data_IF_689886230788
#
_entry.id   IF_689886230788
#
_cell.length_a   1.000
_cell.length_b   1.000
_cell.length_c   1.000
_cell.angle_alpha   90.00
_cell.angle_beta   90.00
_cell.angle_gamma   90.00
#
_symmetry.space_group_name_H-M   'P 1'
#
loop_
_entity.id
_entity.type
_entity.pdbx_description
1 polymer ?
#
# COMPACT_ATOMS: atom_id res chain seq x y z
N UNK A 1 -35.90 21.51 33.62
CA UNK A 1 -35.01 22.78 33.21
C UNK A 1 -33.79 21.93 33.66
N UNK A 2 -32.81 21.51 32.26
CA UNK A 2 -31.61 20.64 32.56
C UNK A 2 -30.81 21.81 32.09
N UNK A 3 -29.64 21.66 32.14
CA UNK A 3 -28.27 22.36 31.52
C UNK A 3 -27.97 21.77 30.36
N UNK A 4 -27.72 22.39 29.80
CA UNK A 4 -26.88 22.43 28.10
C UNK A 4 -25.54 22.15 28.11
N UNK A 5 -25.08 21.42 27.72
CA UNK A 5 -23.36 20.80 27.62
C UNK A 5 -22.80 21.76 26.20
N UNK A 6 -22.11 22.59 26.92
CA UNK A 6 -21.11 23.30 25.70
C UNK A 6 -20.47 22.17 24.73
N UNK A 7 -20.49 22.40 23.32
CA UNK A 7 -19.85 22.01 22.46
C UNK A 7 -18.30 22.11 22.40
N UNK A 8 -16.67 21.43 22.55
CA UNK A 8 -15.59 22.08 21.98
C UNK A 8 -15.43 22.17 20.74
N UNK A 9 -14.78 23.08 20.24
CA UNK A 9 -14.28 23.36 18.67
C UNK A 9 -13.27 22.47 18.21
N UNK A 10 -13.40 21.83 16.73
CA UNK A 10 -12.74 21.24 16.00
C UNK A 10 -11.47 22.56 15.45
N UNK A 11 -10.04 21.75 15.57
CA UNK A 11 -8.94 22.58 15.30
C UNK A 11 -8.70 22.19 13.59
N UNK A 12 -8.87 23.47 12.99
CA UNK A 12 -8.26 23.66 11.39
C UNK A 12 -7.29 22.19 11.22
N UNK A 13 -7.75 21.68 9.58
CA UNK A 13 -6.80 20.75 8.91
C UNK A 13 -6.15 21.94 8.10
N UNK A 14 -4.56 21.68 8.07
CA UNK A 14 -3.66 22.68 7.32
C UNK A 14 -3.67 21.81 5.92
N UNK A 15 -4.08 22.31 4.89
CA UNK A 15 -3.88 21.87 3.56
C UNK A 15 -2.08 22.34 3.37
N UNK A 16 -1.41 21.05 2.90
CA UNK A 16 -0.50 21.10 2.49
C UNK A 16 -0.55 21.03 0.33
N UNK A 17 -0.18 22.16 -0.15
CA UNK A 17 0.06 22.14 -1.32
C UNK A 17 1.32 21.48 -1.74
N UNK A 18 1.36 20.27 -2.14
CA UNK A 18 2.79 19.78 -3.09
C UNK A 18 2.68 20.32 -4.62
N UNK A 19 3.38 21.54 -5.13
CA UNK A 19 3.66 21.98 -6.15
C UNK A 19 3.86 21.08 -7.04
N UNK A 20 3.34 21.11 -8.25
CA UNK A 20 3.38 20.72 -9.21
C UNK A 20 4.33 21.52 -10.26
N UNK A 21 5.40 21.29 -10.58
CA UNK A 21 6.93 21.32 -11.50
C UNK A 21 7.44 20.97 -12.44
N UNK A 22 6.32 20.78 -13.63
CA UNK A 22 7.27 20.59 -14.99
C UNK A 22 9.05 20.94 -15.28
N UNK A 23 9.85 20.79 -16.71
CA UNK A 23 9.22 19.94 -17.33
C UNK A 23 10.63 19.21 -18.29
N UNK A 24 10.44 19.08 -19.58
CA UNK A 24 11.41 18.57 -20.19
C UNK A 24 12.45 17.83 -20.29
N UNK A 25 12.51 16.43 -20.67
CA UNK A 25 13.12 16.89 -22.10
C UNK A 25 13.03 15.53 -23.26
N UNK A 26 12.76 15.80 -24.72
CA UNK A 26 12.77 14.86 -25.41
C UNK A 26 13.85 15.64 -26.23
N UNK A 27 15.09 14.51 -25.95
CA UNK A 27 16.07 14.84 -27.07
C UNK A 27 16.01 13.68 -28.35
N UNK A 28 16.11 14.56 -29.48
CA UNK A 28 15.91 14.15 -31.10
C UNK A 28 16.58 13.52 -31.15
N UNK A 29 16.78 12.07 -32.02
CA UNK A 29 17.94 11.30 -33.27
C UNK A 29 18.16 12.33 -34.50
N UNK A 30 19.72 12.64 -34.03
CA UNK A 30 20.26 13.22 -35.38
C UNK A 30 21.83 11.98 -35.47
N UNK A 31 21.61 11.32 -36.59
CA UNK A 31 22.67 10.59 -37.24
C UNK A 31 23.59 11.54 -37.36
N UNK A 32 25.14 10.66 -37.43
CA UNK A 32 26.36 11.35 -38.68
C UNK A 32 27.17 9.79 -38.25
N UNK A 33 27.94 9.25 -39.09
CA UNK A 33 28.90 8.25 -38.43
C UNK A 33 30.20 9.16 -37.79
N UNK A 34 30.80 8.26 -37.62
CA UNK A 34 32.78 7.89 -37.62
C UNK A 34 33.21 6.95 -37.60
N UNK A 35 33.41 6.49 -38.48
CA UNK A 35 34.64 5.10 -38.49
C UNK A 35 35.92 5.35 -37.87
N UNK A 36 36.71 4.46 -37.96
CA UNK A 36 37.86 4.29 -37.79
C UNK A 36 38.75 4.31 -36.01
N UNK A 37 38.77 3.18 -35.54
CA UNK A 37 39.87 2.94 -35.58
C UNK A 37 40.31 1.55 -34.43
N UNK A 38 40.83 0.14 -34.58
CA UNK A 38 41.48 -0.65 -33.66
C UNK A 38 42.25 -0.46 -32.85
N UNK A 39 42.48 -0.14 -31.58
CA UNK A 39 43.92 0.10 -30.70
C UNK A 39 43.60 -0.48 -29.65
N UNK A 40 44.44 -1.85 -29.15
CA UNK A 40 44.79 -2.08 -27.96
C UNK A 40 44.85 -1.26 -27.22
N UNK A 41 43.78 -1.42 -26.27
CA UNK A 41 43.67 -0.30 -24.86
C UNK A 41 44.25 -1.99 -23.71
N UNK A 42 44.82 -1.71 -22.71
CA UNK A 42 45.38 -2.82 -21.88
C UNK A 42 44.05 -2.42 -20.98
N UNK A 43 43.53 -4.25 -20.75
CA UNK A 43 42.95 -4.37 -19.69
C UNK A 43 42.39 -3.27 -18.57
N UNK A 44 41.79 -2.40 -18.64
CA UNK A 44 41.40 -1.60 -17.72
C UNK A 44 40.47 -2.91 -17.18
N UNK A 45 40.53 -3.47 -16.20
CA UNK A 45 39.70 -4.13 -15.12
C UNK A 45 38.33 -2.87 -14.40
N UNK A 46 37.43 -3.10 -14.96
CA UNK A 46 36.76 -2.00 -14.42
C UNK A 46 36.61 -2.42 -12.90
N UNK A 47 37.22 -1.76 -11.90
CA UNK A 47 36.88 -1.54 -10.53
C UNK A 47 35.06 -1.33 -10.16
N UNK A 48 34.22 -2.01 -10.50
CA UNK A 48 33.08 -2.21 -10.21
C UNK A 48 33.00 -1.74 -8.56
N UNK A 49 32.89 -0.74 -7.96
CA UNK A 49 31.95 -0.83 -7.30
C UNK A 49 31.11 -1.76 -6.40
N UNK A 50 31.66 -2.81 -6.60
CA UNK A 50 30.86 -4.00 -5.96
C UNK A 50 30.47 -3.89 -4.74
N UNK A 51 30.24 -2.87 -3.98
CA UNK A 51 29.79 -2.36 -2.44
C UNK A 51 28.61 -1.37 -2.35
N UNK A 52 27.89 -2.20 -2.02
CA UNK A 52 26.95 -1.17 -1.65
C UNK A 52 25.24 -1.25 -2.35
N UNK A 53 25.07 -2.81 -3.29
CA UNK A 53 23.63 -2.84 -3.03
C UNK A 53 23.01 -3.22 -1.16
N UNK A 54 23.03 -1.65 -0.74
CA UNK A 54 22.46 -1.42 0.79
C UNK A 54 21.23 -2.59 0.10
N UNK A 55 21.17 -3.18 0.90
CA UNK A 55 19.54 -4.22 1.10
C UNK A 55 18.91 -3.27 1.63
N UNK A 56 18.18 -2.29 1.06
CA UNK A 56 16.99 -1.76 1.06
C UNK A 56 16.15 -2.92 2.10
N UNK A 57 15.23 -2.70 3.54
CA UNK A 57 14.61 -3.28 3.87
C UNK A 57 13.44 -3.87 2.97
N UNK A 58 13.29 -5.04 2.83
CA UNK A 58 12.74 -5.81 1.54
C UNK A 58 11.02 -5.73 1.88
N UNK A 59 11.09 -4.38 1.07
CA UNK A 59 9.50 -4.51 1.29
C UNK A 59 8.35 -5.07 -0.29
N UNK A 60 8.04 -5.62 1.10
CA UNK A 60 6.72 -7.18 0.18
C UNK A 60 5.37 -6.52 -0.32
N UNK A 61 4.71 -6.68 -1.84
CA UNK A 61 3.68 -6.17 -1.50
C UNK A 61 2.62 -7.77 -1.74
N UNK A 62 1.58 -7.40 -0.82
CA UNK A 62 -0.26 -8.29 -1.60
C UNK A 62 -1.07 -7.52 -1.56
N UNK A 63 -2.27 -8.16 -2.32
CA UNK A 63 -3.29 -7.51 -2.85
C UNK A 63 -4.67 -7.58 -1.93
N UNK A 64 -5.55 -6.72 -1.96
CA UNK A 64 -6.67 -6.89 -1.40
C UNK A 64 -7.40 -7.08 -2.20
N UNK A 65 -8.22 -7.75 -2.35
CA UNK A 65 -9.43 -8.23 -4.03
C UNK A 65 -10.76 -8.56 -3.00
N UNK A 66 -11.47 -7.61 -3.57
CA UNK A 66 -13.12 -7.48 -3.24
C UNK A 66 -14.01 -7.05 -4.96
N UNK A 67 -14.88 -8.19 -4.73
CA UNK A 67 -16.58 -7.52 -5.43
C UNK A 67 -16.71 -5.72 -5.55
N UNK A 68 -16.32 -5.03 -6.32
CA UNK A 68 -16.67 -3.94 -6.47
C UNK A 68 -18.27 -3.43 -6.22
N UNK A 69 -18.85 -2.61 -5.92
CA UNK A 69 -20.19 -2.22 -6.58
C UNK A 69 -20.31 -1.44 -7.79
N UNK A 70 -20.70 -2.98 -8.50
CA UNK A 70 -20.83 -2.94 -10.35
C UNK A 70 -20.45 -4.19 -10.52
N UNK A 71 -21.26 -4.28 -12.03
CA UNK A 71 -21.17 -5.82 -12.61
C UNK A 71 -20.05 -6.10 -12.81
N UNK A 72 -19.25 -7.15 -12.50
CA UNK A 72 -18.24 -7.91 -12.50
C UNK A 72 -16.84 -7.00 -12.59
N UNK A 73 -16.27 -6.22 -11.95
CA UNK A 73 -15.07 -5.60 -11.46
C UNK A 73 -14.81 -6.31 -10.36
N UNK A 74 -13.62 -6.79 -10.33
CA UNK A 74 -12.90 -7.19 -9.21
C UNK A 74 -12.01 -5.90 -8.98
N UNK A 75 -11.91 -5.33 -8.05
CA UNK A 75 -11.11 -4.41 -7.25
C UNK A 75 -10.27 -4.64 -6.38
N UNK A 76 -8.87 -4.08 -6.73
CA UNK A 76 -7.92 -4.32 -6.57
C UNK A 76 -7.26 -3.60 -5.65
N UNK A 77 -6.50 -3.29 -4.13
CA UNK A 77 -5.81 -2.64 -3.51
C UNK A 77 -4.36 -2.85 -2.76
N UNK A 78 -3.43 -2.71 -3.52
CA UNK A 78 -2.05 -2.89 -2.77
C UNK A 78 -1.97 -2.66 -1.63
N UNK A 79 -1.35 -3.42 -0.65
CA UNK A 79 -0.85 -3.03 0.76
C UNK A 79 0.63 -3.34 0.90
N UNK A 80 1.75 -2.71 0.99
CA UNK A 80 3.14 -3.00 1.25
C UNK A 80 3.74 -3.22 2.42
N UNK A 81 4.36 -4.03 2.96
CA UNK A 81 4.90 -4.52 3.95
C UNK A 81 6.42 -4.52 3.96
N UNK A 82 6.92 -4.67 5.13
CA UNK A 82 8.52 -4.85 5.21
C UNK A 82 8.12 -6.29 6.26
N UNK A 83 9.49 -7.04 5.93
CA UNK A 83 9.42 -8.37 6.50
C UNK A 83 10.00 -7.86 8.46
N UNK A 84 10.79 -7.17 8.03
CA UNK A 84 10.96 -6.07 9.64
C UNK A 84 9.37 -6.18 10.78
N UNK A 85 8.46 -5.76 10.25
CA UNK A 85 7.21 -5.33 10.63
C UNK A 85 6.74 -7.03 11.20
N UNK A 86 6.34 -7.73 10.65
CA UNK A 86 6.25 -9.17 10.82
C UNK A 86 6.99 -9.58 12.06
N UNK A 87 8.59 -9.16 12.21
CA UNK A 87 9.44 -9.66 13.42
C UNK A 87 8.15 -9.50 15.02
N UNK A 88 7.25 -8.99 14.74
CA UNK A 88 6.64 -8.66 16.17
C UNK A 88 5.26 -8.50 16.31
N UNK A 89 4.75 -8.87 17.18
CA UNK A 89 3.17 -8.46 17.21
C UNK A 89 2.75 -7.30 17.15
N UNK A 90 3.24 -5.87 17.38
CA UNK A 90 2.60 -4.60 17.15
C UNK A 90 2.82 -4.58 15.93
N UNK A 91 3.95 -4.87 14.81
CA UNK A 91 3.98 -4.66 13.30
C UNK A 91 2.89 -5.91 12.38
N UNK A 92 2.67 -6.78 13.05
CA UNK A 92 1.83 -8.09 12.71
C UNK A 92 0.40 -7.04 12.54
N UNK A 93 0.00 -6.72 13.98
CA UNK A 93 -1.58 -6.00 14.11
C UNK A 93 -1.56 -4.56 12.93
N UNK A 94 -0.74 -3.89 12.68
CA UNK A 94 -0.64 -2.57 11.94
C UNK A 94 -0.45 -3.18 10.54
N UNK A 95 0.15 -4.54 10.25
CA UNK A 95 0.14 -4.85 8.73
C UNK A 95 -1.43 -4.93 9.00
N UNK A 96 -2.08 -6.16 9.64
CA UNK A 96 -3.63 -6.74 9.76
C UNK A 96 -4.35 -5.48 9.62
N UNK A 97 -4.41 -4.79 10.24
CA UNK A 97 -5.39 -3.31 9.91
C UNK A 97 -5.29 -2.37 9.11
N UNK A 98 -3.98 -2.46 8.13
CA UNK A 98 -4.07 -1.54 7.16
C UNK A 98 -4.62 -2.75 5.36
N UNK A 99 -4.51 -3.98 6.06
CA UNK A 99 -4.89 -5.32 5.25
C UNK A 99 -7.03 -4.78 5.07
N UNK A 100 -6.99 -4.77 6.50
CA UNK A 100 -8.65 -4.50 6.78
C UNK A 100 -9.10 -2.65 6.26
N UNK A 101 -8.34 -2.19 6.14
CA UNK A 101 -8.64 -1.24 5.43
C UNK A 101 -8.76 -1.31 3.85
N UNK A 102 -8.05 -1.64 3.17
CA UNK A 102 -7.77 -2.10 1.88
C UNK A 102 -9.24 -3.00 1.82
N UNK A 103 -9.42 -4.05 2.22
CA UNK A 103 -10.69 -4.80 2.15
C UNK A 103 -12.05 -4.05 2.81
N UNK A 104 -12.34 -3.11 3.53
CA UNK A 104 -13.14 -1.62 3.24
C UNK A 104 -13.21 -1.38 2.32
N UNK A 105 -12.23 -0.80 1.82
CA UNK A 105 -12.42 0.26 0.78
C UNK A 105 -12.79 -0.95 -0.92
N UNK A 106 -12.52 -1.80 -0.80
CA UNK A 106 -12.24 -2.72 -2.15
C UNK A 106 -13.89 -3.54 -2.05
N UNK A 107 -14.31 -3.16 -0.55
CA UNK A 107 -16.17 -3.71 -0.62
C UNK A 107 -17.13 -2.47 -0.92
N UNK A 108 -16.31 -1.61 -1.34
CA UNK A 108 -16.99 0.10 -1.80
C UNK A 108 -17.35 1.26 0.11
N UNK A 109 -16.60 0.99 0.65
CA UNK A 109 -15.85 1.96 2.26
C UNK A 109 -15.46 3.29 1.10
N UNK A 110 -16.33 4.40 1.08
CA UNK A 110 -16.05 5.93 0.64
C UNK A 110 -15.99 7.10 1.89
N UNK A 111 -15.37 7.29 1.47
CA UNK A 111 -14.91 8.79 2.54
C UNK A 111 -16.41 9.79 2.43
N UNK A 112 -17.34 9.56 1.30
CA UNK A 112 -18.58 9.69 1.06
C UNK A 112 -19.56 9.10 1.44
N UNK A 113 -19.60 8.12 1.83
CA UNK A 113 -20.90 6.83 2.71
C UNK A 113 -20.93 7.15 4.00
N UNK A 114 -22.25 7.04 4.34
CA UNK A 114 -23.35 7.22 5.50
C UNK A 114 -22.82 5.92 6.75
N UNK A 115 -22.73 6.49 8.18
CA UNK A 115 -22.35 5.45 9.02
C UNK A 115 -23.23 4.25 9.22
N UNK A 116 -24.19 3.87 8.36
CA UNK A 116 -24.96 3.03 8.53
C UNK A 116 -24.84 1.98 7.50
N UNK A 117 -24.33 2.57 6.26
CA UNK A 117 -23.60 2.23 5.08
C UNK A 117 -22.19 1.03 5.73
N UNK A 118 -21.17 2.10 6.12
CA UNK A 118 -20.20 1.69 7.13
C UNK A 118 -20.09 0.80 7.31
N UNK A 119 -20.89 0.74 8.62
CA UNK A 119 -21.64 -0.69 9.29
C UNK A 119 -21.75 -1.65 8.47
N UNK A 120 -22.59 -1.69 7.74
CA UNK A 120 -23.05 -2.65 6.91
C UNK A 120 -21.84 -2.87 6.20
N UNK A 121 -21.23 -2.50 5.57
CA UNK A 121 -19.65 -3.05 4.75
C UNK A 121 -18.51 -3.92 5.65
N UNK A 122 -18.92 -3.12 6.81
CA UNK A 122 -17.95 -3.75 8.21
C UNK A 122 -18.59 -5.16 8.73
N UNK A 123 -19.30 -5.31 8.30
CA UNK A 123 -20.27 -6.65 8.86
C UNK A 123 -20.35 -7.77 7.40
N UNK A 124 -19.82 -7.23 6.48
CA UNK A 124 -20.11 -8.25 4.97
C UNK A 124 -19.16 -9.13 4.80
N UNK A 125 -19.86 -10.31 4.08
CA UNK A 125 -18.84 -11.62 3.92
C UNK A 125 -17.79 -11.16 2.60
N UNK A 126 -17.94 -9.89 1.89
CA UNK A 126 -17.28 -9.13 1.14
C UNK A 126 -15.82 -8.95 1.83
N UNK A 127 -16.00 -8.02 2.46
CA UNK A 127 -14.63 -7.39 4.02
C UNK A 127 -14.04 -8.44 4.69
N UNK A 128 -15.25 -9.70 5.07
CA UNK A 128 -13.94 -11.23 5.82
C UNK A 128 -13.34 -11.74 4.67
N UNK A 129 -13.91 -12.29 3.90
CA UNK A 129 -13.56 -12.72 2.35
C UNK A 129 -11.50 -12.04 1.84
N UNK A 130 -11.95 -10.92 1.57
CA UNK A 130 -10.98 -9.73 1.27
C UNK A 130 -9.84 -9.73 2.57
N UNK A 131 -10.22 -9.65 3.91
CA UNK A 131 -9.12 -9.71 4.99
C UNK A 131 -8.50 -11.04 4.64
N UNK A 132 -9.44 -12.02 5.03
CA UNK A 132 -8.73 -13.65 5.15
C UNK A 132 -8.16 -13.81 3.72
N UNK A 133 -8.24 -13.66 2.51
CA UNK A 133 -7.48 -13.89 1.60
C UNK A 133 -6.56 -13.54 1.28
N UNK A 134 -5.94 -11.81 1.88
CA UNK A 134 -5.01 -11.25 1.98
C UNK A 134 -4.09 -11.66 3.12
N UNK A 135 -4.51 -11.83 4.37
CA UNK A 135 -3.79 -12.05 5.39
C UNK A 135 -2.77 -13.67 5.06
N UNK A 136 -4.10 -14.71 4.39
CA UNK A 136 -3.31 -16.22 4.09
C UNK A 136 -2.08 -15.70 3.13
N UNK A 137 -2.28 -14.71 2.28
CA UNK A 137 -1.29 -14.67 1.11
C UNK A 137 0.24 -13.61 1.45
N UNK A 138 -0.45 -12.93 2.95
CA UNK A 138 0.92 -12.84 3.75
C UNK A 138 1.96 -14.26 4.43
N UNK A 139 1.13 -15.09 4.17
CA UNK A 139 1.74 -16.42 5.27
C UNK A 139 2.93 -16.66 5.90
N UNK A 140 2.31 -15.31 7.28
CA UNK A 140 3.30 -15.69 8.31
C UNK A 140 2.36 -16.08 9.61
N UNK A 141 2.59 -16.06 10.54
CA UNK A 141 2.15 -16.95 11.57
C UNK A 141 1.84 -15.72 12.31
N UNK A 142 2.39 -14.72 12.82
CA UNK A 142 1.99 -13.34 13.89
C UNK A 142 1.25 -12.35 13.20
N UNK A 143 0.64 -12.58 11.75
CA UNK A 143 -0.50 -11.85 11.53
C UNK A 143 -1.58 -13.15 11.17
N UNK A 144 -1.42 -13.95 11.01
CA UNK A 144 -2.65 -14.67 11.30
C UNK A 144 -3.05 -14.97 12.71
N UNK A 145 -2.06 -14.84 13.52
CA UNK A 145 -2.33 -14.57 15.07
C UNK A 145 -3.12 -13.50 15.36
N UNK A 146 -2.45 -12.25 14.29
CA UNK A 146 -3.00 -10.75 14.77
C UNK A 146 -4.38 -10.69 14.39
N UNK A 147 -4.61 -11.67 12.91
CA UNK A 147 -6.32 -11.79 12.28
C UNK A 147 -7.27 -12.32 12.60
N UNK A 148 -6.84 -13.44 14.22
CA UNK A 148 -7.54 -14.10 15.02
C UNK A 148 -8.41 -13.23 16.22
N UNK A 149 -7.62 -12.02 16.43
CA UNK A 149 -8.04 -10.90 17.43
C UNK A 149 -9.33 -9.84 16.27
N UNK A 150 -9.40 -10.14 15.07
CA UNK A 150 -10.58 -9.30 14.34
C UNK A 150 -12.01 -10.23 14.45
N UNK A 151 -12.11 -11.53 15.35
CA UNK A 151 -13.08 -12.17 15.75
C UNK A 151 -14.36 -11.55 15.19
N UNK A 152 -14.59 -12.07 13.62
CA UNK A 152 -15.43 -11.99 12.64
C UNK A 152 -16.20 -13.18 13.07
N UNK A 153 -16.90 -12.97 14.52
CA UNK A 153 -18.18 -13.88 14.83
C UNK A 153 -19.28 -14.42 14.14
N UNK A 154 -19.43 -15.40 13.43
CA UNK A 154 -20.43 -15.78 12.21
C UNK A 154 -21.91 -15.48 13.10
#
# INVERSE_FOLDING_TARGET
MAPMEANPAKPATRQQTSKATSPHHRARLIGAGLLILAGLAPSLVPLHSAWAQARGPQSEEITAEGQGMGDEEVQRIPVTFYRADLATAPGARDLVARIDRAALTVCGDSTAIGSELRRAIERSDCRRDALMRAVRDVNDINVNDAASQYDLEE
#
